data_IF_550942211836
#
_entry.id   IF_550942211836
#
_cell.length_a   1.000
_cell.length_b   1.000
_cell.length_c   1.000
_cell.angle_alpha   90.00
_cell.angle_beta   90.00
_cell.angle_gamma   90.00
#
_symmetry.space_group_name_H-M   'P 1'
#
loop_
_entity.id
_entity.type
_entity.pdbx_description
1 polymer ?
#
# COMPACT_ATOMS: atom_id res chain seq x y z
N UNK A 1 -2.68 14.64 -18.48
CA UNK A 1 -3.60 13.75 -19.15
C UNK A 1 -2.69 12.90 -19.62
N UNK A 2 -2.50 13.18 -20.69
CA UNK A 2 -1.95 12.50 -21.64
C UNK A 2 -0.16 11.91 -20.94
N UNK A 3 0.54 12.96 -20.64
CA UNK A 3 1.74 11.93 -19.89
C UNK A 3 1.21 11.06 -18.90
N UNK A 4 0.28 11.24 -17.97
CA UNK A 4 -0.02 10.13 -17.01
C UNK A 4 -0.48 8.65 -17.73
N UNK A 5 -1.35 8.77 -19.16
CA UNK A 5 -1.33 7.83 -19.60
C UNK A 5 -0.31 6.86 -20.41
N UNK A 6 0.61 7.99 -20.88
CA UNK A 6 1.87 7.27 -21.60
C UNK A 6 2.71 6.27 -20.28
N UNK A 7 2.60 7.18 -18.80
CA UNK A 7 3.75 6.45 -17.74
C UNK A 7 2.30 5.01 -17.43
N UNK A 8 1.49 5.01 -17.68
CA UNK A 8 0.03 4.06 -17.19
C UNK A 8 0.83 2.82 -18.16
N UNK A 9 0.73 3.45 -19.87
CA UNK A 9 1.21 2.11 -20.74
C UNK A 9 2.83 1.70 -20.39
N UNK A 10 3.36 2.41 -20.07
CA UNK A 10 5.09 2.03 -19.92
C UNK A 10 5.04 1.28 -18.29
N UNK A 11 4.01 1.57 -17.55
CA UNK A 11 4.49 0.76 -16.47
C UNK A 11 3.42 -0.70 -15.75
N UNK A 12 2.78 -1.00 -16.94
CA UNK A 12 1.51 -2.41 -17.24
C UNK A 12 0.88 -2.83 -17.65
N UNK A 13 0.63 -3.33 -18.36
CA UNK A 13 -0.17 -4.44 -19.59
C UNK A 13 -0.68 -4.09 -20.32
N UNK A 14 -0.81 -2.37 -19.87
CA UNK A 14 -1.86 -2.06 -21.13
C UNK A 14 -0.76 -1.78 -22.03
N UNK A 15 -1.10 -1.50 -23.86
CA UNK A 15 -0.89 -1.28 -24.69
C UNK A 15 -1.37 0.29 -25.32
N UNK A 16 -0.44 1.02 -26.33
CA UNK A 16 -0.82 1.89 -26.99
C UNK A 16 -2.16 1.72 -27.83
N UNK A 17 -2.93 0.66 -28.22
CA UNK A 17 -4.40 0.54 -28.57
C UNK A 17 -5.36 0.90 -27.15
N UNK A 18 -4.88 0.84 -25.71
CA UNK A 18 -5.44 1.40 -25.01
C UNK A 18 -5.14 2.51 -24.48
N UNK A 19 -5.03 3.61 -25.26
CA UNK A 19 -4.71 4.69 -24.89
C UNK A 19 -5.92 5.93 -24.89
N UNK A 20 -6.84 5.47 -25.82
CA UNK A 20 -7.65 6.37 -25.71
C UNK A 20 -8.54 5.33 -24.77
N UNK A 21 -9.02 4.34 -24.69
CA UNK A 21 -9.74 3.82 -22.84
C UNK A 21 -8.95 4.01 -21.77
N UNK A 22 -8.24 4.31 -21.53
CA UNK A 22 -7.04 4.87 -20.48
C UNK A 22 -7.34 6.41 -20.06
N UNK A 23 -7.33 7.15 -20.94
CA UNK A 23 -8.05 8.66 -21.07
C UNK A 23 -8.95 9.28 -20.90
N UNK A 24 -9.78 8.08 -21.44
CA UNK A 24 -11.56 8.23 -20.88
C UNK A 24 -11.87 7.47 -19.15
N UNK A 25 -11.13 6.73 -19.04
CA UNK A 25 -11.23 5.92 -17.80
C UNK A 25 -10.52 7.34 -16.47
N UNK A 26 -9.14 8.14 -16.81
CA UNK A 26 -9.13 9.16 -16.33
C UNK A 26 -9.98 10.26 -15.75
N UNK A 27 -10.26 10.63 -17.39
CA UNK A 27 -11.17 11.55 -17.20
C UNK A 27 -12.34 11.20 -16.55
N UNK A 28 -12.88 9.94 -16.69
CA UNK A 28 -14.31 9.57 -15.83
C UNK A 28 -14.06 9.82 -14.15
N UNK A 29 -13.09 9.80 -13.97
CA UNK A 29 -12.40 9.82 -12.38
C UNK A 29 -12.30 11.41 -11.84
N UNK A 30 -11.43 11.96 -12.95
CA UNK A 30 -10.32 13.00 -12.57
C UNK A 30 -11.59 14.95 -12.96
N UNK A 31 -12.55 14.63 -14.22
CA UNK A 31 -13.16 15.55 -14.94
C UNK A 31 -12.27 15.70 -16.48
N UNK A 32 -13.23 16.33 -17.53
CA UNK A 32 -12.86 16.12 -18.85
C UNK A 32 -11.67 17.43 -18.85
N UNK A 33 -11.90 18.05 -18.14
CA UNK A 33 -10.45 19.42 -17.77
C UNK A 33 -8.99 18.92 -17.59
N UNK A 34 -9.08 17.84 -17.35
CA UNK A 34 -7.40 17.05 -17.02
C UNK A 34 -7.02 16.76 -18.79
N UNK A 35 -7.53 16.85 -19.91
CA UNK A 35 -7.27 16.85 -20.47
C UNK A 35 -6.62 18.15 -21.72
N UNK A 36 -7.04 19.36 -21.03
CA UNK A 36 -6.61 20.68 -21.28
C UNK A 36 -5.07 21.29 -20.68
N UNK A 37 -5.14 20.14 -19.25
CA UNK A 37 -4.02 20.59 -18.32
C UNK A 37 -2.33 20.49 -19.03
N UNK A 38 -2.06 20.88 -19.09
CA UNK A 38 -0.37 20.78 -19.08
C UNK A 38 0.52 21.08 -17.93
N UNK A 39 1.36 19.84 -17.80
CA UNK A 39 2.13 19.42 -16.89
C UNK A 39 3.88 19.75 -17.26
N UNK A 40 4.48 20.38 -16.41
CA UNK A 40 6.27 19.94 -16.03
C UNK A 40 6.68 18.71 -15.31
N UNK A 41 5.76 18.16 -14.54
CA UNK A 41 5.63 16.51 -14.16
C UNK A 41 5.86 15.49 -15.06
N UNK A 42 7.38 14.47 -14.41
CA UNK A 42 7.74 13.19 -15.08
C UNK A 42 7.64 12.01 -14.52
N UNK A 43 7.44 12.11 -13.19
CA UNK A 43 7.22 10.64 -12.21
C UNK A 43 5.79 10.78 -12.36
N UNK A 44 5.76 9.49 -12.12
CA UNK A 44 4.22 8.68 -12.15
C UNK A 44 3.02 9.30 -10.91
N UNK A 45 4.17 9.54 -9.90
CA UNK A 45 3.22 9.89 -8.54
C UNK A 45 3.18 11.13 -8.61
N UNK A 46 4.21 12.43 -9.65
CA UNK A 46 3.65 13.58 -9.51
C UNK A 46 2.26 14.02 -10.78
N UNK A 47 2.60 12.82 -11.31
CA UNK A 47 1.52 12.82 -12.92
C UNK A 47 0.07 12.82 -11.96
N UNK A 48 0.20 11.99 -11.29
CA UNK A 48 -1.56 11.41 -10.51
C UNK A 48 -1.48 12.39 -9.48
N UNK A 49 -0.23 13.47 -8.87
CA UNK A 49 -1.02 14.39 -8.02
C UNK A 49 -1.14 15.76 -8.35
N UNK A 50 -1.19 16.27 -9.40
CA UNK A 50 -1.62 16.98 -10.56
C UNK A 50 -2.92 16.69 -10.74
N UNK A 51 -3.22 15.98 -11.37
CA UNK A 51 -4.54 14.91 -11.80
C UNK A 51 -5.64 15.25 -10.52
N UNK A 52 -4.89 14.78 -9.11
CA UNK A 52 -5.96 15.15 -8.29
C UNK A 52 -6.30 16.90 -7.75
N UNK A 53 -4.92 17.62 -8.17
CA UNK A 53 -5.73 18.63 -8.11
C UNK A 53 -6.88 19.30 -9.40
N UNK A 54 -6.58 18.74 -10.46
CA UNK A 54 -7.42 19.06 -11.46
C UNK A 54 -8.66 18.66 -10.92
N UNK A 55 -9.29 17.54 -10.21
CA UNK A 55 -10.11 16.71 -9.64
C UNK A 55 -10.78 17.73 -8.72
N UNK A 56 -9.88 18.29 -7.81
CA UNK A 56 -10.31 18.92 -6.72
C UNK A 56 -10.67 20.03 -6.99
N UNK A 57 -10.18 21.12 -7.84
CA UNK A 57 -10.67 22.53 -8.65
C UNK A 57 -12.10 22.07 -9.32
N UNK A 58 -12.20 21.25 -9.89
CA UNK A 58 -13.80 20.97 -10.72
C UNK A 58 -14.90 20.27 -9.82
N UNK A 59 -14.36 20.12 -8.76
CA UNK A 59 -15.04 19.48 -7.66
C UNK A 59 -15.46 18.44 -7.49
N UNK A 60 -14.97 17.61 -8.52
CA UNK A 60 -15.07 16.03 -8.25
C UNK A 60 -14.53 14.99 -6.88
N UNK A 61 -13.97 15.77 -6.31
CA UNK A 61 -13.59 15.22 -4.75
C UNK A 61 -13.70 16.63 -3.87
N UNK A 62 -13.44 16.20 -2.61
CA UNK A 62 -13.97 17.35 -1.70
C UNK A 62 -11.96 17.33 -1.04
N UNK A 63 -11.81 18.57 -0.28
CA UNK A 63 -10.59 18.88 0.06
C UNK A 63 -10.25 18.03 1.27
N UNK A 64 -10.51 16.53 1.20
CA UNK A 64 -10.13 16.08 2.53
C UNK A 64 -8.93 14.88 2.17
N UNK A 65 -7.97 14.57 3.14
CA UNK A 65 -6.99 13.55 2.89
C UNK A 65 -7.73 12.42 2.65
N UNK A 66 -8.52 11.71 3.00
CA UNK A 66 -9.84 10.30 2.56
C UNK A 66 -10.27 10.40 0.86
N UNK A 67 -10.35 11.37 0.66
CA UNK A 67 -10.85 11.89 -0.59
C UNK A 67 -9.94 11.65 -1.64
N UNK A 68 -8.72 12.45 -1.42
CA UNK A 68 -8.13 12.29 -2.03
C UNK A 68 -7.07 11.06 -2.33
N UNK A 69 -6.68 10.77 -1.17
CA UNK A 69 -6.33 9.05 -0.93
C UNK A 69 -7.14 7.88 -2.07
N UNK A 70 -8.48 7.99 -2.07
CA UNK A 70 -9.43 7.18 -2.33
C UNK A 70 -9.41 7.43 -3.82
N UNK A 71 -9.34 8.44 -4.55
CA UNK A 71 -8.98 8.89 -6.14
C UNK A 71 -7.72 8.69 -6.35
N UNK A 72 -6.40 9.12 -5.93
CA UNK A 72 -4.98 8.57 -5.41
C UNK A 72 -4.81 7.24 -5.76
N UNK A 73 -5.52 6.18 -5.31
CA UNK A 73 -5.44 4.82 -4.88
C UNK A 73 -6.20 4.49 -6.46
N UNK A 74 -7.33 5.16 -6.75
CA UNK A 74 -7.95 4.34 -7.69
C UNK A 74 -7.22 4.82 -8.83
N UNK A 75 -6.19 6.02 -9.24
CA UNK A 75 -5.57 6.11 -10.48
C UNK A 75 -4.26 5.30 -10.61
N UNK A 76 -3.88 5.44 -9.63
CA UNK A 76 -2.29 4.06 -9.35
C UNK A 76 -3.05 2.56 -9.83
N UNK A 77 -4.16 2.47 -9.19
CA UNK A 77 -4.69 0.97 -9.84
C UNK A 77 -4.08 0.63 -11.38
N UNK A 78 -4.83 1.65 -11.71
CA UNK A 78 -4.50 1.41 -13.70
C UNK A 78 -3.25 0.96 -13.73
N UNK A 79 -1.63 1.60 -12.75
CA UNK A 79 -0.51 0.61 -12.82
C UNK A 79 -0.40 -0.81 -12.52
N UNK A 80 -1.05 -1.27 -11.71
CA UNK A 80 -1.22 -2.27 -10.26
C UNK A 80 -1.65 -3.58 -10.98
N UNK A 81 -1.21 -4.40 -11.42
CA UNK A 81 -1.59 -6.04 -12.02
C UNK A 81 -2.75 -6.33 -10.90
N UNK A 82 -3.47 -7.54 -11.59
CA UNK A 82 -4.38 -7.84 -10.95
C UNK A 82 -3.87 -9.25 -10.04
N UNK A 83 -4.72 -9.19 -8.65
CA UNK A 83 -3.89 -10.01 -8.01
C UNK A 83 -3.41 -11.34 -8.38
N UNK A 84 -4.21 -12.22 -9.25
CA UNK A 84 -4.04 -13.58 -9.91
C UNK A 84 -2.97 -13.10 -10.87
N UNK A 85 -2.65 -12.42 -11.39
CA UNK A 85 -1.23 -12.01 -12.41
C UNK A 85 -0.23 -11.61 -11.41
N UNK A 86 -0.22 -11.33 -10.79
CA UNK A 86 0.56 -10.98 -9.44
C UNK A 86 1.54 -12.21 -9.09
N UNK A 87 0.27 -12.43 -8.24
CA UNK A 87 0.91 -13.78 -7.62
C UNK A 87 1.90 -14.95 -8.49
N UNK A 88 0.81 -15.10 -9.39
CA UNK A 88 1.29 -15.92 -11.02
C UNK A 88 2.97 -15.30 -11.21
N UNK A 89 2.95 -13.94 -11.34
CA UNK A 89 4.51 -13.47 -11.82
C UNK A 89 5.51 -13.99 -10.73
N UNK A 90 5.03 -13.22 -9.08
CA UNK A 90 6.03 -13.34 -8.32
C UNK A 90 6.32 -14.54 -7.88
N UNK A 91 5.73 -16.13 -8.09
CA UNK A 91 6.32 -17.06 -7.59
C UNK A 91 6.56 -17.59 -8.81
N UNK A 92 6.60 -17.66 -9.68
CA UNK A 92 7.13 -18.24 -11.19
C UNK A 92 8.80 -17.20 -11.21
N UNK A 93 8.97 -16.05 -11.03
CA UNK A 93 10.37 -15.23 -10.51
C UNK A 93 11.13 -15.96 -9.25
N UNK A 94 9.95 -16.28 -8.31
CA UNK A 94 10.88 -16.97 -6.93
C UNK A 94 11.11 -18.10 -7.11
N UNK A 95 10.38 -19.24 -7.44
CA UNK A 95 11.07 -20.00 -7.68
C UNK A 95 12.76 -20.23 -8.67
N UNK A 96 13.08 -19.12 -9.15
CA UNK A 96 14.36 -19.29 -9.88
C UNK A 96 15.23 -18.20 -9.07
N UNK A 97 14.78 -17.19 -8.57
CA UNK A 97 15.33 -16.15 -7.73
C UNK A 97 14.61 -15.87 -6.74
N UNK A 98 14.00 -15.98 -5.58
CA UNK A 98 13.27 -15.36 -4.40
C UNK A 98 13.54 -13.81 -4.09
N UNK A 99 15.11 -13.70 -3.73
CA UNK A 99 15.40 -12.14 -3.23
C UNK A 99 14.66 -11.14 -5.12
N UNK A 100 15.11 -11.37 -6.23
CA UNK A 100 14.28 -11.04 -7.15
C UNK A 100 13.02 -10.51 -6.95
N UNK A 101 12.28 -11.84 -6.56
CA UNK A 101 10.95 -11.67 -6.57
C UNK A 101 10.52 -10.40 -5.54
N UNK A 102 11.12 -10.72 -4.96
CA UNK A 102 10.89 -10.06 -3.54
C UNK A 102 11.03 -7.92 -3.90
N UNK A 103 12.20 -8.13 -4.21
CA UNK A 103 12.49 -7.16 -4.59
C UNK A 103 11.33 -6.20 -6.00
N UNK A 104 11.41 -7.30 -6.41
CA UNK A 104 10.69 -6.77 -7.91
C UNK A 104 8.68 -6.45 -7.37
N UNK A 105 8.45 -6.88 -6.12
CA UNK A 105 6.92 -6.57 -5.43
C UNK A 105 7.34 -5.58 -4.83
N UNK A 106 8.66 -5.18 -4.13
CA UNK A 106 8.69 -3.88 -3.09
C UNK A 106 8.89 -2.97 -4.24
N UNK A 107 9.63 -2.86 -5.57
CA UNK A 107 9.60 -1.95 -6.75
C UNK A 107 7.85 -1.47 -7.37
N UNK A 108 7.31 -2.35 -7.29
CA UNK A 108 6.05 -2.19 -7.91
C UNK A 108 5.33 -1.24 -6.74
N UNK A 109 5.24 -1.79 -5.35
CA UNK A 109 4.59 -1.42 -4.06
C UNK A 109 4.79 0.26 -3.75
N UNK A 110 6.18 0.52 -4.82
CA UNK A 110 6.82 2.06 -4.78
C UNK A 110 6.49 2.60 -5.91
N UNK A 111 6.28 2.17 -6.98
CA UNK A 111 5.68 2.27 -8.31
C UNK A 111 4.40 2.90 -8.27
N UNK A 112 3.38 1.92 -7.58
CA UNK A 112 2.16 2.60 -7.72
C UNK A 112 1.80 3.01 -6.49
N UNK A 113 2.52 3.90 -5.86
CA UNK A 113 2.17 4.96 -4.74
C UNK A 113 1.28 3.93 -3.51
N UNK A 114 1.74 3.14 -3.76
CA UNK A 114 1.21 2.12 -2.16
C UNK A 114 2.56 2.24 -1.06
N UNK A 115 3.28 2.22 -1.50
CA UNK A 115 4.36 2.76 -0.17
C UNK A 115 4.47 4.14 -0.85
N UNK A 116 4.15 4.94 0.34
CA UNK A 116 3.78 6.71 0.49
C UNK A 116 5.64 6.91 0.57
N UNK A 117 6.13 6.60 -0.88
CA UNK A 117 7.83 7.32 -0.71
C UNK A 117 8.21 8.73 -0.30
N UNK A 118 7.21 9.62 -0.95
CA UNK A 118 7.11 11.16 -0.97
C UNK A 118 6.52 11.26 1.08
N UNK A 119 6.08 10.20 1.53
CA UNK A 119 5.70 10.53 2.82
C UNK A 119 6.50 10.17 3.56
N UNK A 120 7.90 9.41 3.75
CA UNK A 120 8.18 8.30 4.20
C UNK A 120 9.81 8.97 4.13
N UNK A 121 9.83 9.61 2.73
CA UNK A 121 11.58 10.63 2.66
C UNK A 121 11.48 11.81 3.37
N UNK A 122 10.36 12.01 4.59
CA UNK A 122 10.22 13.06 5.56
C UNK A 122 10.73 12.48 7.04
N UNK A 123 10.28 11.38 6.92
CA UNK A 123 11.08 10.79 8.40
C UNK A 123 12.71 11.20 8.52
N UNK A 124 12.32 11.20 9.73
CA UNK A 124 14.00 11.22 10.64
C UNK A 124 14.89 10.30 11.20
N UNK A 125 15.55 9.82 10.74
CA UNK A 125 16.11 8.23 11.56
C UNK A 125 18.19 9.05 11.65
N UNK A 126 18.17 8.52 13.22
CA UNK A 126 19.45 8.94 13.75
C UNK A 126 19.96 7.88 14.73
N UNK A 127 21.25 7.28 14.64
CA UNK A 127 22.03 6.88 15.68
C UNK A 127 22.18 7.41 17.19
N UNK A 128 22.19 6.72 18.47
CA UNK A 128 22.18 7.65 19.47
C UNK A 128 23.09 6.38 20.09
N UNK A 129 24.58 6.57 21.12
CA UNK A 129 25.11 5.37 21.38
C UNK A 129 24.35 5.63 23.06
N UNK A 130 24.45 4.39 23.59
CA UNK A 130 24.29 3.86 25.02
C UNK A 130 25.07 2.97 25.43
N UNK A 131 24.96 2.96 26.84
CA UNK A 131 25.77 1.59 27.68
C UNK A 131 24.97 0.13 26.83
N UNK A 132 23.89 0.08 26.20
CA UNK A 132 23.71 -1.42 24.99
C UNK A 132 23.98 -1.54 24.13
N UNK A 133 24.73 -0.41 23.40
CA UNK A 133 25.17 0.03 22.24
C UNK A 133 24.58 0.91 21.40
N UNK A 134 24.93 1.42 19.96
CA UNK A 134 24.08 2.06 19.24
C UNK A 134 22.20 1.96 18.90
N UNK A 135 21.69 2.69 19.68
CA UNK A 135 20.06 2.75 19.24
C UNK A 135 19.63 3.61 18.10
N UNK A 136 18.96 2.86 17.17
CA UNK A 136 18.52 3.31 15.96
C UNK A 136 16.69 4.13 16.42
N UNK A 137 17.21 5.31 15.90
CA UNK A 137 15.82 6.09 16.40
C UNK A 137 15.12 6.70 14.87
N UNK A 138 13.90 6.17 14.34
CA UNK A 138 13.11 7.02 13.56
C UNK A 138 11.97 7.48 14.63
N UNK A 139 11.61 8.91 13.93
CA UNK A 139 10.35 9.52 13.65
C UNK A 139 9.46 9.52 12.79
N UNK A 140 8.83 8.70 12.57
CA UNK A 140 7.73 8.42 11.76
C UNK A 140 7.30 9.85 11.37
N UNK A 141 7.31 9.89 10.31
CA UNK A 141 6.44 11.65 10.04
C UNK A 141 5.93 11.78 9.13
N UNK A 142 6.02 10.24 8.42
CA UNK A 142 4.85 9.73 6.71
C UNK A 142 3.28 9.77 7.18
N UNK A 143 3.29 8.76 8.19
CA UNK A 143 1.94 8.86 9.10
C UNK A 143 1.24 9.91 9.17
N UNK A 144 0.22 10.24 8.17
CA UNK A 144 -0.66 11.70 8.47
C UNK A 144 -1.49 11.16 9.84
N UNK A 145 -1.23 12.59 10.19
CA UNK A 145 -1.90 12.78 11.91
C UNK A 145 -3.63 12.91 10.92
N UNK A 146 -4.54 12.47 11.75
CA UNK A 146 -6.14 12.63 11.44
C UNK A 146 -6.67 14.41 12.13
N UNK A 147 -6.71 15.07 10.94
CA UNK A 147 -7.64 16.18 11.09
C UNK A 147 -8.51 15.51 12.07
N UNK A 148 -9.56 16.92 13.02
CA UNK A 148 -10.54 16.68 13.50
C UNK A 148 -11.17 17.34 13.06
N UNK A 149 -11.46 17.89 12.17
CA UNK A 149 -12.38 17.58 10.48
C UNK A 149 -13.06 16.22 10.07
N UNK A 150 -11.43 15.68 10.06
CA UNK A 150 -11.51 14.23 9.54
C UNK A 150 -12.30 13.63 10.47
N UNK A 151 -12.13 13.58 11.74
CA UNK A 151 -12.71 13.07 12.97
C UNK A 151 -13.70 13.04 13.04
N UNK A 152 -14.62 14.07 12.51
CA UNK A 152 -15.77 14.63 12.53
C UNK A 152 -17.11 14.10 11.76
N UNK A 153 -16.15 14.02 10.11
CA UNK A 153 -17.09 13.63 8.74
C UNK A 153 -17.22 12.42 9.33
N UNK A 154 -15.87 11.31 9.55
CA UNK A 154 -16.04 9.88 9.75
C UNK A 154 -16.78 9.48 10.87
N UNK A 155 -16.77 10.37 11.98
CA UNK A 155 -18.18 9.87 12.90
C UNK A 155 -19.55 10.13 12.58
N UNK A 156 -19.94 11.04 11.32
CA UNK A 156 -21.10 11.26 10.74
C UNK A 156 -20.98 10.09 9.67
N UNK A 157 -20.18 9.44 9.07
CA UNK A 157 -20.12 7.98 7.31
C UNK A 157 -21.56 7.18 7.78
N UNK A 158 -21.61 6.51 6.87
CA UNK A 158 -22.41 5.13 7.07
C UNK A 158 -21.25 4.27 7.34
N UNK A 159 -21.13 3.39 8.54
CA UNK A 159 -20.56 2.54 9.04
C UNK A 159 -20.50 1.43 8.05
N UNK A 160 -19.33 0.74 7.88
CA UNK A 160 -19.33 -0.61 7.31
C UNK A 160 -18.84 -1.74 8.40
N UNK A 161 -19.25 -2.71 8.53
CA UNK A 161 -18.30 -3.80 8.81
C UNK A 161 -17.51 -4.88 7.70
N UNK A 162 -17.08 -4.25 6.82
CA UNK A 162 -16.52 -4.24 5.97
C UNK A 162 -15.30 -3.52 4.83
N UNK A 163 -14.17 -3.99 5.03
CA UNK A 163 -13.23 -4.94 5.83
C UNK A 163 -13.48 -5.12 7.33
N UNK A 164 -13.33 -6.10 7.37
CA UNK A 164 -13.49 -6.19 9.11
C UNK A 164 -11.99 -5.55 9.48
N UNK A 165 -10.85 -5.93 9.29
CA UNK A 165 -9.90 -5.04 9.81
C UNK A 165 -9.19 -3.86 8.84
N UNK A 166 -8.15 -3.57 8.92
CA UNK A 166 -7.58 -2.07 8.57
C UNK A 166 -6.30 -3.41 7.82
N UNK A 167 -6.63 -4.71 7.89
CA UNK A 167 -4.83 -5.47 7.42
C UNK A 167 -5.12 -6.71 6.82
N UNK A 168 -6.58 -6.74 7.03
CA UNK A 168 -7.02 -8.25 5.94
C UNK A 168 -7.42 -8.75 5.04
N UNK A 169 -7.06 -9.84 4.32
CA UNK A 169 -6.65 -9.77 2.82
C UNK A 169 -8.19 -8.83 2.29
N UNK A 170 -9.56 -8.80 2.90
CA UNK A 170 -10.62 -8.05 2.12
C UNK A 170 -10.04 -6.15 2.12
N UNK A 171 -8.85 -5.74 2.21
CA UNK A 171 -8.64 -4.67 1.89
C UNK A 171 -7.90 -4.72 0.66
N UNK A 172 -7.34 -5.92 -0.10
CA UNK A 172 -6.69 -5.72 -1.35
C UNK A 172 -7.88 -5.50 -2.42
N UNK A 173 -7.39 -4.41 -2.90
CA UNK A 173 -8.16 -3.95 -4.04
C UNK A 173 -9.64 -2.49 -3.49
N UNK A 174 -9.62 -2.45 -2.02
CA UNK A 174 -10.97 -1.85 -1.47
C UNK A 174 -10.65 -0.40 -2.17
N UNK A 175 -12.02 0.11 -2.48
CA UNK A 175 -11.86 1.53 -2.98
C UNK A 175 -11.69 2.09 -1.54
N UNK A 176 -12.11 2.38 -0.29
CA UNK A 176 -12.14 3.11 0.62
C UNK A 176 -13.20 3.56 1.02
N UNK A 177 -12.97 4.44 1.91
CA UNK A 177 -14.02 5.47 2.64
C UNK A 177 -13.41 6.26 3.61
N UNK A 178 -14.47 7.81 3.86
CA UNK A 178 -13.91 8.36 5.22
C UNK A 178 -13.22 7.52 6.31
N UNK A 179 -14.10 6.76 6.93
CA UNK A 179 -13.17 6.12 8.17
C UNK A 179 -12.71 4.81 7.79
N UNK A 180 -12.15 4.51 6.80
CA UNK A 180 -11.47 3.12 5.99
C UNK A 180 -10.39 3.51 5.22
N UNK A 181 -9.47 2.93 4.93
CA UNK A 181 -8.33 3.68 4.09
C UNK A 181 -7.98 2.95 2.70
N UNK A 182 -8.21 3.87 1.76
CA UNK A 182 -8.33 3.71 0.20
C UNK A 182 -7.20 2.25 -0.10
N UNK A 183 -7.12 1.36 -0.79
CA UNK A 183 -6.46 0.35 -0.90
C UNK A 183 -6.95 -0.42 -2.36
N UNK A 184 -7.14 0.17 -3.27
CA UNK A 184 -7.50 0.09 -4.47
C UNK A 184 -6.15 -0.25 -5.38
N UNK A 185 -5.11 -0.47 -5.02
CA UNK A 185 -3.64 -0.22 -5.63
C UNK A 185 -2.97 -1.80 -4.30
N UNK A 186 -3.56 -1.67 -3.81
CA UNK A 186 -2.78 -2.40 -2.49
C UNK A 186 -3.20 -4.00 -3.56
N UNK A 187 -1.87 -4.85 -2.98
CA UNK A 187 -1.71 -6.33 -3.25
C UNK A 187 -1.09 -7.22 -2.74
N UNK A 188 -1.54 -8.26 -2.54
CA UNK A 188 -1.19 -9.37 -1.55
C UNK A 188 -0.21 -10.55 -1.92
N UNK A 189 0.91 -10.90 -1.78
CA UNK A 189 1.57 -11.99 -2.20
C UNK A 189 0.81 -12.77 -1.29
N UNK A 190 0.17 -14.18 -1.77
CA UNK A 190 -0.24 -15.39 -1.20
C UNK A 190 0.53 -16.44 -1.10
N UNK A 191 0.81 -17.39 0.03
CA UNK A 191 1.64 -18.64 0.14
C UNK A 191 0.95 -19.36 1.26
N UNK A 192 0.94 -20.33 1.21
CA UNK A 192 0.58 -21.53 2.15
C UNK A 192 1.92 -21.41 3.18
N UNK A 193 1.54 -21.66 4.55
CA UNK A 193 2.16 -21.74 5.72
C UNK A 193 1.64 -22.47 7.13
N UNK A 194 2.46 -24.04 7.08
CA UNK A 194 1.81 -24.96 7.67
C UNK A 194 0.51 -24.99 7.31
N UNK A 195 -0.06 -25.40 6.59
CA UNK A 195 -1.19 -25.98 5.65
C UNK A 195 -1.83 -24.55 5.80
N UNK A 196 -1.95 -23.85 6.08
CA UNK A 196 -2.91 -22.17 5.87
C UNK A 196 -2.44 -21.59 4.93
N UNK A 197 -3.48 -20.53 4.72
CA UNK A 197 -3.12 -18.94 3.73
C UNK A 197 -2.68 -18.01 4.45
N UNK A 198 -1.59 -17.80 4.26
CA UNK A 198 -0.92 -16.49 4.38
C UNK A 198 -0.77 -15.42 3.08
N UNK A 199 -0.42 -13.93 3.71
CA UNK A 199 -0.15 -13.11 2.81
C UNK A 199 0.99 -12.23 3.09
N UNK A 200 1.45 -12.00 2.24
CA UNK A 200 2.93 -11.15 1.91
C UNK A 200 2.01 -9.25 1.69
N UNK A 201 2.63 -8.90 2.50
CA UNK A 201 2.07 -7.08 1.88
C UNK A 201 3.18 -6.07 2.44
N UNK A 202 3.56 -5.02 1.61
CA UNK A 202 4.65 -3.85 2.18
C UNK A 202 3.03 -3.06 3.26
N UNK A 203 4.17 -2.20 4.06
CA UNK A 203 3.23 -0.79 5.15
C UNK A 203 3.43 -0.05 3.80
N UNK A 204 2.37 0.65 4.37
CA UNK A 204 2.73 2.15 3.29
C UNK A 204 3.30 3.10 3.40
N UNK A 205 3.26 3.13 5.29
CA UNK A 205 3.83 4.35 5.82
C UNK A 205 5.16 3.65 6.93
N UNK A 206 6.52 2.99 6.36
CA UNK A 206 7.57 2.53 6.42
C UNK A 206 8.30 3.52 7.30
N UNK A 207 9.00 2.87 8.43
CA UNK A 207 10.22 3.41 9.27
C UNK A 207 10.54 2.53 9.09
N UNK A 208 10.99 1.49 8.84
CA UNK A 208 12.06 0.27 8.12
C UNK A 208 12.38 0.68 6.70
N UNK A 209 13.47 -0.29 6.41
CA UNK A 209 13.55 0.32 4.60
C UNK A 209 12.68 -1.71 4.68
N UNK A 210 11.72 -1.49 3.56
CA UNK A 210 11.10 -2.90 3.51
C UNK A 210 10.22 -3.55 4.19
N UNK A 211 9.46 -2.51 4.66
CA UNK A 211 8.76 -2.65 6.25
C UNK A 211 7.59 -2.83 5.68
N UNK A 212 7.34 -5.05 6.41
CA UNK A 212 6.01 -5.58 5.40
C UNK A 212 5.80 -6.37 6.50
N UNK A 213 4.45 -6.84 6.08
CA UNK A 213 3.53 -8.03 7.45
C UNK A 213 3.19 -8.28 6.31
N UNK A 214 3.34 -9.84 7.52
CA UNK A 214 3.08 -11.43 7.42
C UNK A 214 1.56 -11.25 7.62
N UNK A 215 0.59 -11.88 7.48
CA UNK A 215 -0.94 -11.64 7.93
C UNK A 215 -1.55 -13.17 7.50
N UNK A 216 -2.24 -13.66 8.55
CA UNK A 216 -2.85 -15.10 8.04
C UNK A 216 -4.21 -14.62 7.79
N UNK A 217 -4.86 -15.69 6.50
CA UNK A 217 -5.79 -15.27 6.40
C UNK A 217 -7.10 -15.26 7.05
N UNK A 218 -7.12 -15.83 8.36
CA UNK A 218 -8.22 -15.50 9.07
C UNK A 218 -8.03 -14.39 10.06
N UNK A 219 -8.76 -14.15 11.30
CA UNK A 219 -8.44 -13.37 12.12
C UNK A 219 -8.52 -14.61 13.42
N UNK A 220 -7.11 -14.37 13.77
CA UNK A 220 -6.67 -15.18 14.74
C UNK A 220 -5.88 -14.26 15.78
N UNK A 221 -6.22 -14.32 17.21
CA UNK A 221 -5.53 -13.68 18.00
C UNK A 221 -4.17 -13.99 18.21
N UNK A 222 -3.40 -12.84 18.66
CA UNK A 222 -1.92 -13.25 18.54
C UNK A 222 -1.64 -14.07 20.04
N UNK A 223 -0.80 -14.72 19.80
CA UNK A 223 -0.56 -15.40 21.49
C UNK A 223 1.33 -15.72 21.47
N UNK A 224 1.53 -16.04 22.58
CA UNK A 224 2.99 -16.49 22.82
C UNK A 224 2.93 -17.62 22.71
N UNK A 225 3.18 -18.30 21.88
CA UNK A 225 3.40 -19.95 21.79
C UNK A 225 4.51 -20.27 21.25
N UNK A 226 4.50 -22.00 21.21
CA UNK A 226 5.50 -22.17 20.76
C UNK A 226 5.00 -22.04 18.96
N UNK A 227 4.58 -22.38 18.32
CA UNK A 227 3.91 -22.46 16.85
C UNK A 227 4.09 -21.58 16.37
N UNK A 228 3.95 -19.97 17.05
CA UNK A 228 4.30 -18.25 16.69
C UNK A 228 5.67 -18.48 16.53
N UNK A 229 6.70 -19.02 17.06
CA UNK A 229 7.85 -18.98 16.98
C UNK A 229 8.09 -19.78 15.42
N UNK A 230 7.32 -21.24 15.85
CA UNK A 230 7.80 -22.30 14.35
C UNK A 230 7.51 -21.33 13.32
N UNK A 231 6.50 -20.70 13.29
CA UNK A 231 5.61 -19.44 12.21
C UNK A 231 7.04 -18.58 11.79
N UNK A 232 6.85 -17.85 12.67
CA UNK A 232 8.21 -16.50 12.41
C UNK A 232 9.26 -17.34 12.12
N UNK A 233 10.37 -18.24 12.20
CA UNK A 233 11.14 -19.04 11.49
C UNK A 233 10.92 -19.47 10.23
N UNK A 234 9.35 -20.10 10.11
CA UNK A 234 8.95 -20.39 8.49
C UNK A 234 8.82 -19.48 7.46
N UNK A 235 8.67 -18.20 8.26
CA UNK A 235 8.62 -16.98 7.55
C UNK A 235 9.86 -16.23 6.65
N UNK A 236 10.82 -16.31 8.12
CA UNK A 236 12.01 -15.97 7.46
C UNK A 236 12.77 -17.00 6.82
N UNK A 237 12.56 -18.69 6.59
CA UNK A 237 12.98 -19.48 5.34
C UNK A 237 12.39 -19.09 4.10
N UNK A 238 11.26 -18.74 3.98
CA UNK A 238 10.90 -18.59 2.75
C UNK A 238 10.45 -17.15 2.18
N UNK A 239 11.11 -15.88 2.94
CA UNK A 239 11.19 -14.84 2.40
C UNK A 239 12.79 -14.31 2.81
N UNK A 240 13.66 -14.65 2.16
CA UNK A 240 15.63 -14.63 2.33
C UNK A 240 15.37 -13.02 2.55
N UNK A 241 16.03 -12.83 3.41
CA UNK A 241 16.52 -11.02 4.01
C UNK A 241 16.05 -10.03 4.85
N UNK A 242 14.58 -11.01 4.93
CA UNK A 242 14.07 -10.04 6.34
C UNK A 242 14.42 -10.47 7.70
N UNK A 243 13.67 -10.15 8.85
CA UNK A 243 13.98 -10.65 9.45
C UNK A 243 12.49 -10.17 10.54
N UNK A 244 12.09 -11.39 11.24
CA UNK A 244 10.53 -11.80 11.54
C UNK A 244 10.34 -11.64 12.87
N UNK A 245 9.12 -9.98 13.37
CA UNK A 245 8.98 -10.14 15.02
C UNK A 245 7.52 -10.02 14.80
N UNK A 246 6.71 -10.21 16.15
CA UNK A 246 5.75 -10.23 16.34
C UNK A 246 5.44 -9.03 17.68
N UNK A 247 4.06 -8.74 17.97
CA UNK A 247 3.86 -7.75 18.90
C UNK A 247 2.84 -8.62 19.58
N UNK A 248 2.68 -9.79 19.78
CA UNK A 248 2.02 -10.56 20.64
C UNK A 248 1.95 -9.74 22.20
N UNK A 249 0.96 -10.26 22.63
CA UNK A 249 0.94 -9.45 24.28
C UNK A 249 0.97 -8.18 24.41
N UNK A 250 0.89 -7.42 23.24
CA UNK A 250 1.50 -6.07 23.78
C UNK A 250 -0.15 -5.34 23.40
N UNK A 251 -1.10 -4.88 24.29
CA UNK A 251 -2.27 -4.15 24.19
C UNK A 251 -2.61 -2.93 23.73
N UNK A 252 -1.64 -2.74 23.53
CA UNK A 252 -1.30 -1.02 22.39
C UNK A 252 -1.75 -1.29 21.28
N UNK A 253 -1.42 -2.42 20.46
CA UNK A 253 -1.24 -2.42 18.72
C UNK A 253 -2.45 -4.02 18.58
N UNK A 254 -3.37 -3.92 19.31
CA UNK A 254 -5.00 -4.50 19.47
C UNK A 254 -4.23 -5.69 18.93
N UNK A 255 -3.79 -6.66 20.00
CA UNK A 255 -2.96 -7.71 20.22
C UNK A 255 -4.35 -9.19 19.21
N UNK A 256 -4.79 -8.58 18.08
CA UNK A 256 -5.86 -9.89 16.92
C UNK A 256 -5.21 -10.13 15.84
N UNK A 257 -3.99 -9.68 15.48
CA UNK A 257 -3.14 -10.19 14.17
C UNK A 257 -1.78 -10.26 14.26
N UNK A 258 -1.65 -11.16 13.77
CA UNK A 258 0.17 -11.56 13.35
C UNK A 258 0.08 -10.51 12.50
N UNK A 259 1.27 -9.35 13.32
CA UNK A 259 2.01 -8.24 12.24
C UNK A 259 3.61 -8.75 12.11
#
# INVERSE_FOLDING_TARGET
LNAFVTEVIANSSFTEIDRIYLANRVMSLVGEEAAKQETAATSLIDLKDDLLEVALAVGKIGSTLAEQDILGAELMNLVTPAPGQLNQQFWQTYEQDPKRAIADFYELSKRNDYIKVKAISKNIAYQTPTEYGDLEITINLSKPEKDPKEIAAAKKAKTSHYPACQLCFENEGYQGRLDHPARANHRIIRFDLAGREWGFQYSPYAYFNEHCIFLDSKHTPMAISRATFERLLDIVETFPGYFAGSNADLPIVGGSILT
#
